data_IF_748601091230
#
_entry.id   IF_748601091230
#
_cell.length_a   1.000
_cell.length_b   1.000
_cell.length_c   1.000
_cell.angle_alpha   90.00
_cell.angle_beta   90.00
_cell.angle_gamma   90.00
#
_symmetry.space_group_name_H-M   'P 1'
#
loop_
_entity.id
_entity.type
_entity.pdbx_description
1 polymer ?
#
# COMPACT_ATOMS: atom_id res chain seq x y z
N UNK A 1 7.99 -23.27 -16.34
CA UNK A 1 6.57 -23.50 -15.36
C UNK A 1 7.11 -22.13 -14.86
N UNK A 2 6.00 -21.27 -14.54
CA UNK A 2 6.40 -19.82 -13.52
C UNK A 2 6.10 -20.51 -12.06
N UNK A 3 7.42 -19.92 -11.80
CA UNK A 3 7.88 -20.31 -10.16
C UNK A 3 7.06 -18.93 -8.96
N UNK A 4 7.06 -19.74 -7.81
CA UNK A 4 6.29 -18.62 -6.71
C UNK A 4 7.01 -17.32 -6.76
N UNK A 5 8.02 -17.07 -7.36
CA UNK A 5 8.59 -15.76 -6.80
C UNK A 5 8.54 -15.17 -8.04
N UNK A 6 8.18 -16.07 -9.03
CA UNK A 6 7.63 -14.73 -10.78
C UNK A 6 6.36 -14.60 -10.69
N UNK A 7 5.34 -15.51 -9.98
CA UNK A 7 4.38 -15.19 -9.59
C UNK A 7 3.78 -14.04 -8.57
N UNK A 8 4.83 -13.16 -7.90
CA UNK A 8 4.53 -12.77 -6.62
C UNK A 8 5.13 -11.30 -6.88
N UNK A 9 6.41 -11.44 -7.77
CA UNK A 9 6.90 -10.24 -8.20
C UNK A 9 5.76 -9.63 -9.54
N UNK A 10 5.00 -10.70 -10.37
CA UNK A 10 4.02 -10.18 -11.50
C UNK A 10 2.99 -9.58 -10.41
N UNK A 11 2.28 -10.13 -9.43
CA UNK A 11 1.34 -9.79 -8.89
C UNK A 11 1.61 -7.86 -8.33
N UNK A 12 2.73 -8.08 -7.28
CA UNK A 12 3.05 -7.08 -7.44
C UNK A 12 3.05 -5.96 -8.14
N UNK A 13 3.92 -5.96 -9.44
CA UNK A 13 4.41 -5.34 -10.23
C UNK A 13 2.86 -4.88 -11.07
N UNK A 14 1.93 -5.68 -11.14
CA UNK A 14 0.68 -4.90 -11.60
C UNK A 14 -0.03 -3.75 -10.73
N UNK A 15 0.08 -4.23 -9.21
CA UNK A 15 -0.19 -3.32 -8.57
C UNK A 15 0.21 -2.21 -8.48
N UNK A 16 2.26 -1.92 -8.31
CA UNK A 16 3.04 -0.80 -8.96
C UNK A 16 2.32 -0.34 -10.18
N UNK A 17 1.87 -0.66 -11.37
CA UNK A 17 1.09 -0.53 -12.33
C UNK A 17 0.15 0.30 -12.44
N UNK A 18 -0.78 -0.35 -11.93
CA UNK A 18 -2.50 0.31 -11.42
C UNK A 18 -2.01 2.04 -10.37
N UNK A 19 -1.22 1.58 -9.53
CA UNK A 19 -0.87 3.03 -8.48
C UNK A 19 -0.67 3.94 -9.74
N UNK A 20 0.53 4.05 -10.02
CA UNK A 20 1.14 4.98 -11.10
C UNK A 20 0.37 4.98 -11.73
N UNK A 21 -1.09 4.50 -12.51
CA UNK A 21 -1.67 5.14 -13.39
C UNK A 21 -2.73 5.58 -12.84
N UNK A 22 -3.15 5.29 -11.61
CA UNK A 22 -4.77 5.97 -10.83
C UNK A 22 -3.78 7.31 -10.08
N UNK A 23 -2.53 7.37 -9.90
CA UNK A 23 -2.31 9.02 -9.47
C UNK A 23 -1.27 9.80 -10.86
N UNK A 24 -1.58 9.43 -12.00
CA UNK A 24 -1.30 9.77 -12.91
C UNK A 24 -2.29 11.19 -13.50
N UNK A 25 -1.86 12.61 -13.63
CA UNK A 25 -2.59 13.38 -14.14
C UNK A 25 -3.98 14.39 -12.73
N UNK A 26 -3.86 13.34 -11.91
CA UNK A 26 -4.96 14.34 -10.62
C UNK A 26 -4.27 15.03 -10.35
N UNK A 27 -5.23 16.55 -9.53
CA UNK A 27 -4.67 17.40 -9.29
C UNK A 27 -4.51 17.32 -7.26
N UNK A 28 -3.76 17.83 -6.82
CA UNK A 28 -4.34 18.26 -5.23
C UNK A 28 -5.54 17.71 -4.89
N UNK A 29 -6.41 18.57 -5.17
CA UNK A 29 -7.68 18.65 -5.03
C UNK A 29 -8.65 16.92 -5.46
N UNK A 30 -8.26 16.77 -6.48
CA UNK A 30 -8.48 15.51 -7.14
C UNK A 30 -8.20 14.46 -6.30
N UNK A 31 -6.87 14.45 -6.01
CA UNK A 31 -6.35 13.29 -4.98
C UNK A 31 -7.32 13.43 -3.59
N UNK A 32 -7.70 14.44 -3.15
CA UNK A 32 -8.13 14.62 -1.73
C UNK A 32 -9.63 14.55 -1.98
N UNK A 33 -10.09 14.33 -3.00
CA UNK A 33 -11.88 14.30 -3.36
C UNK A 33 -12.23 13.44 -2.78
N UNK A 34 -12.93 13.46 -2.09
CA UNK A 34 -14.10 12.62 -1.55
C UNK A 34 -15.32 12.90 -1.81
N UNK A 35 -16.04 11.11 -2.47
CA UNK A 35 -16.65 11.04 -3.39
C UNK A 35 -18.07 10.95 -2.60
N UNK A 36 -18.22 10.29 -1.24
CA UNK A 36 -19.30 10.80 -0.16
C UNK A 36 -18.87 10.62 1.35
N UNK A 37 -19.57 10.86 2.38
CA UNK A 37 -18.94 10.98 3.54
C UNK A 37 -18.49 9.69 4.16
N UNK A 38 -18.74 8.64 3.41
CA UNK A 38 -17.59 6.88 4.00
C UNK A 38 -16.89 6.97 3.17
N UNK A 39 -17.14 7.62 1.87
CA UNK A 39 -15.83 6.70 0.79
C UNK A 39 -14.20 7.19 1.25
N UNK A 40 -13.35 6.66 1.10
CA UNK A 40 -11.94 7.24 1.02
C UNK A 40 -11.54 7.60 0.06
N UNK A 41 -10.51 8.69 0.11
CA UNK A 41 -10.21 9.41 -1.08
C UNK A 41 -8.96 8.76 -1.85
N UNK A 42 -8.54 9.16 -2.67
CA UNK A 42 -7.92 8.52 -3.77
C UNK A 42 -6.58 8.51 -3.29
N UNK A 43 -6.02 9.72 -2.49
CA UNK A 43 -4.77 9.83 -1.70
C UNK A 43 -4.97 8.59 -0.80
N UNK A 44 -5.80 8.88 0.10
CA UNK A 44 -5.82 7.46 1.30
C UNK A 44 -5.49 6.11 1.04
N UNK A 45 -6.42 5.60 -0.07
CA UNK A 45 -6.09 4.80 -0.54
C UNK A 45 -5.03 4.24 -1.04
N UNK A 46 -4.85 5.24 -1.73
CA UNK A 46 -2.91 4.66 -2.50
C UNK A 46 -1.81 4.84 -1.24
N UNK A 47 -1.99 5.77 -0.06
CA UNK A 47 -1.19 5.36 0.93
C UNK A 47 -1.23 4.39 2.05
N UNK A 48 -2.39 3.74 2.05
CA UNK A 48 -3.37 3.27 2.71
C UNK A 48 -2.49 1.39 2.26
N UNK A 49 -2.97 1.40 0.87
CA UNK A 49 -2.32 -0.03 0.73
C UNK A 49 -0.80 -0.09 0.49
N UNK A 50 -0.62 0.86 0.34
CA UNK A 50 1.42 0.95 0.24
C UNK A 50 1.79 0.48 2.05
N UNK A 51 1.14 1.23 2.79
CA UNK A 51 1.32 1.29 4.41
C UNK A 51 1.08 -0.31 4.32
N UNK A 52 0.56 -0.87 4.03
CA UNK A 52 -0.04 -2.19 4.59
C UNK A 52 1.08 -3.42 4.08
N UNK A 53 1.31 -3.13 2.40
CA UNK A 53 2.20 -3.64 1.67
C UNK A 53 3.87 -3.56 2.55
N UNK A 54 4.44 -1.94 2.88
CA UNK A 54 5.22 -2.03 3.62
C UNK A 54 5.47 -2.76 5.07
N UNK A 55 4.48 -2.64 5.65
CA UNK A 55 4.22 -3.04 7.17
C UNK A 55 4.29 -4.58 6.75
N UNK A 56 3.72 -5.26 6.37
CA UNK A 56 3.32 -6.44 6.07
C UNK A 56 4.36 -7.38 5.79
N UNK A 57 5.32 -6.90 4.63
CA UNK A 57 6.03 -7.44 4.03
C UNK A 57 7.69 -7.32 4.89
N UNK A 58 7.99 -6.50 5.01
CA UNK A 58 9.04 -6.13 6.10
C UNK A 58 9.10 -7.30 7.01
N UNK A 59 7.87 -7.20 7.99
CA UNK A 59 7.28 -7.99 9.44
C UNK A 59 7.68 -9.28 8.92
N UNK A 60 7.23 -10.16 7.85
CA UNK A 60 7.05 -11.05 7.27
C UNK A 60 8.76 -11.59 6.90
N UNK A 61 9.15 -10.78 6.65
CA UNK A 61 10.90 -11.12 5.77
C UNK A 61 11.74 -10.38 7.34
N UNK A 62 11.40 -9.93 8.26
CA UNK A 62 12.25 -9.29 9.10
C UNK A 62 13.26 -8.56 9.46
N UNK A 63 12.73 -7.24 8.36
CA UNK A 63 13.78 -6.44 7.73
C UNK A 63 13.02 -4.78 8.70
N UNK A 64 13.23 -3.57 8.43
CA UNK A 64 13.35 -2.50 8.62
C UNK A 64 11.89 -1.58 7.23
N UNK A 65 10.91 -0.98 7.61
CA UNK A 65 9.89 -0.80 7.02
C UNK A 65 10.77 0.41 6.18
N UNK A 66 10.65 0.38 4.73
CA UNK A 66 10.84 1.69 3.97
C UNK A 66 9.99 2.65 4.48
N UNK A 67 9.03 3.05 5.17
CA UNK A 67 8.29 3.73 5.91
C UNK A 67 9.26 4.43 7.32
N UNK A 68 9.65 4.05 7.42
CA UNK A 68 10.96 4.34 8.76
C UNK A 68 12.45 4.33 8.50
N UNK A 69 12.78 3.70 7.92
CA UNK A 69 14.20 3.58 7.29
C UNK A 69 14.14 4.90 6.52
N UNK A 70 13.40 5.45 5.67
CA UNK A 70 13.94 6.09 4.38
C UNK A 70 12.70 7.88 5.33
N UNK A 71 12.31 7.78 6.58
CA UNK A 71 11.34 8.76 7.21
C UNK A 71 10.17 9.17 6.19
N UNK A 72 9.35 8.62 5.89
CA UNK A 72 8.39 8.84 4.81
C UNK A 72 7.23 9.33 5.46
N UNK A 73 7.29 9.28 6.74
CA UNK A 73 6.14 10.12 7.68
C UNK A 73 6.60 11.38 7.09
N UNK A 74 7.63 11.74 7.29
CA UNK A 74 8.30 13.61 7.46
C UNK A 74 7.84 13.84 6.04
N UNK A 75 8.55 13.00 4.75
CA UNK A 75 8.27 12.93 3.41
C UNK A 75 7.13 13.43 3.32
N UNK A 76 6.03 12.68 3.49
CA UNK A 76 4.50 12.76 3.06
C UNK A 76 3.75 14.29 4.39
N UNK A 77 4.30 14.78 5.02
CA UNK A 77 4.04 15.75 6.21
C UNK A 77 3.34 15.36 7.07
N UNK A 78 3.21 14.21 7.21
CA UNK A 78 2.78 13.28 8.54
C UNK A 78 3.81 13.33 9.56
N UNK A 79 2.37 13.51 10.49
CA UNK A 79 3.85 13.16 12.47
C UNK A 79 4.97 12.78 11.83
N UNK A 80 6.20 12.97 12.98
CA UNK A 80 7.32 11.51 12.94
C UNK A 80 6.79 10.84 13.86
N UNK A 81 7.20 9.59 13.55
CA UNK A 81 7.05 8.46 14.46
C UNK A 81 5.84 7.75 14.19
N UNK A 82 4.43 8.61 13.94
CA UNK A 82 3.48 7.94 12.99
C UNK A 82 3.65 6.37 11.91
N UNK A 83 3.62 5.21 12.88
CA UNK A 83 3.52 4.09 12.55
C UNK A 83 2.42 2.96 12.21
N UNK A 84 1.01 3.86 11.95
CA UNK A 84 -0.27 3.23 11.72
C UNK A 84 -0.15 2.74 10.32
N UNK A 85 -1.45 2.16 9.79
CA UNK A 85 -1.48 1.96 8.68
C UNK A 85 -3.08 2.31 8.14
N UNK A 86 -3.54 2.88 8.87
CA UNK A 86 -4.81 3.65 8.68
C UNK A 86 -5.86 2.22 8.87
N UNK A 87 -5.77 1.22 9.61
CA UNK A 87 -7.16 0.57 9.84
C UNK A 87 -7.46 0.86 10.83
N UNK A 88 -9.25 1.32 10.69
CA UNK A 88 -10.05 1.93 11.71
C UNK A 88 -9.80 3.48 12.07
N UNK A 89 -9.17 4.03 10.89
CA UNK A 89 -9.11 5.03 10.97
C UNK A 89 -10.46 6.25 11.29
N UNK A 90 -10.65 7.13 11.94
CA UNK A 90 -11.79 7.85 12.10
C UNK A 90 -11.55 9.09 10.79
N UNK A 91 -12.93 9.65 10.53
CA UNK A 91 -13.09 10.38 9.62
C UNK A 91 -12.33 11.52 9.59
N UNK A 92 -11.81 12.40 10.85
CA UNK A 92 -11.08 13.36 10.88
C UNK A 92 -9.07 12.64 10.58
N UNK A 93 -9.06 11.49 11.00
CA UNK A 93 -7.67 11.00 10.47
C UNK A 93 -7.86 10.37 9.15
N UNK A 94 -8.43 9.95 8.50
CA UNK A 94 -8.49 10.57 6.57
C UNK A 94 -8.48 11.11 6.41
N UNK A 95 -8.86 12.19 6.52
CA UNK A 95 -8.98 13.95 6.12
C UNK A 95 -7.55 14.56 6.18
N UNK A 96 -7.30 14.27 7.41
CA UNK A 96 -5.55 14.80 7.74
C UNK A 96 -4.81 13.81 6.86
N UNK A 97 -4.54 12.39 7.14
CA UNK A 97 -4.02 11.61 5.80
C UNK A 97 -3.37 12.19 4.73
N UNK A 98 -5.20 12.93 4.33
CA UNK A 98 -5.34 12.45 2.66
C UNK A 98 -4.72 13.93 2.35
N UNK A 99 -4.90 14.96 3.19
CA UNK A 99 -4.38 16.53 2.98
C UNK A 99 -3.19 16.30 2.41
N UNK A 100 -2.16 15.81 4.00
CA UNK A 100 -1.01 15.41 3.51
C UNK A 100 -0.14 15.01 2.45
N UNK A 101 -0.83 13.66 2.05
CA UNK A 101 -0.49 12.61 1.22
C UNK A 101 -0.65 13.41 -0.13
N UNK A 102 -1.92 14.24 -0.54
CA UNK A 102 -1.91 15.12 -1.84
C UNK A 102 -1.27 16.11 -1.91
N UNK A 103 -0.95 16.92 -0.82
CA UNK A 103 -0.04 18.47 -0.50
C UNK A 103 1.47 17.66 -1.19
N UNK A 104 1.92 16.48 -0.25
CA UNK A 104 3.63 16.33 -0.72
C UNK A 104 3.85 16.27 -1.94
N UNK A 105 2.99 15.67 -2.90
CA UNK A 105 3.30 15.01 -3.93
C UNK A 105 4.20 13.87 -4.18
N UNK A 106 4.70 13.49 -3.15
CA UNK A 106 5.31 11.94 -2.64
C UNK A 106 5.16 10.75 -2.58
N UNK A 107 3.51 10.28 -2.66
CA UNK A 107 2.89 9.61 -2.52
C UNK A 107 3.05 8.66 -4.06
N UNK A 108 3.14 8.66 -5.16
CA UNK A 108 3.85 7.37 -5.80
C UNK A 108 5.36 7.16 -5.95
N UNK A 109 6.25 8.03 -4.92
CA UNK A 109 7.73 7.98 -4.54
C UNK A 109 8.07 6.64 -3.83
N UNK A 110 7.07 7.01 -2.75
CA UNK A 110 6.64 5.88 -1.94
C UNK A 110 6.40 4.43 -2.09
N UNK A 111 5.16 4.90 -2.56
CA UNK A 111 5.27 3.14 -3.73
C UNK A 111 5.65 2.78 -4.17
N UNK A 112 6.82 3.29 -5.04
CA UNK A 112 7.51 2.42 -5.26
C UNK A 112 9.08 1.96 -4.71
N UNK A 113 9.25 2.94 -3.97
CA UNK A 113 10.11 2.56 -2.34
C UNK A 113 9.80 1.19 -2.17
N UNK A 114 8.71 1.23 -1.84
CA UNK A 114 7.89 0.01 -1.08
C UNK A 114 7.84 -1.31 -1.82
N UNK A 115 7.45 -1.01 -3.32
CA UNK A 115 7.34 -2.31 -4.44
C UNK A 115 9.21 -2.72 -4.67
N UNK A 116 10.36 -1.82 -4.48
CA UNK A 116 11.36 -1.89 -4.70
C UNK A 116 11.64 -3.06 -3.87
N UNK A 117 11.50 -2.68 -2.45
CA UNK A 117 11.90 -3.55 -1.53
C UNK A 117 11.35 -4.96 -1.60
N UNK A 118 9.92 -5.08 -1.89
CA UNK A 118 8.81 -6.05 -1.70
C UNK A 118 9.35 -7.38 -2.88
N UNK A 119 9.67 -6.49 -3.86
CA UNK A 119 10.39 -6.93 -4.85
C UNK A 119 11.35 -7.74 -4.94
N UNK A 120 12.37 -7.14 -4.22
CA UNK A 120 13.83 -7.17 -3.91
C UNK A 120 13.42 -8.73 -2.88
N UNK A 121 12.60 -8.71 -2.04
CA UNK A 121 12.34 -9.88 -1.07
C UNK A 121 11.49 -11.37 -1.74
N UNK A 122 10.50 -11.05 -2.07
CA UNK A 122 9.57 -12.04 -2.66
C UNK A 122 10.63 -12.85 -3.94
N UNK A 123 11.41 -12.31 -4.52
CA UNK A 123 12.29 -12.72 -5.35
C UNK A 123 12.98 -13.77 -5.66
N UNK A 124 13.71 -13.88 -4.13
CA UNK A 124 14.18 -14.45 -3.35
C UNK A 124 12.90 -16.49 -3.02
N UNK A 125 11.80 -16.03 -3.14
CA UNK A 125 10.82 -17.08 -2.21
C UNK A 125 11.31 -18.22 -3.13
N UNK A 126 11.08 -19.55 -2.30
CA UNK A 126 10.81 -20.50 -2.93
C UNK A 126 9.67 -21.27 -2.30
N UNK A 127 8.91 -22.26 -2.90
CA UNK A 127 7.54 -22.86 -2.41
C UNK A 127 7.72 -23.40 -1.06
N UNK A 128 9.31 -23.98 -0.89
CA UNK A 128 9.59 -24.27 1.06
C UNK A 128 9.33 -23.19 1.62
N UNK A 129 9.44 -21.89 1.18
CA UNK A 129 9.34 -20.98 2.07
C UNK A 129 7.97 -20.86 2.83
N UNK A 130 7.30 -21.02 1.48
CA UNK A 130 5.82 -20.54 2.23
C UNK A 130 5.11 -21.27 3.31
N UNK A 131 5.48 -22.21 3.84
CA UNK A 131 4.92 -22.46 5.17
C UNK A 131 5.63 -22.52 6.51
N UNK A 132 6.52 -21.13 6.18
CA UNK A 132 7.34 -20.89 7.23
C UNK A 132 6.19 -19.79 7.51
N UNK A 133 6.25 -20.19 9.70
CA UNK A 133 5.19 -19.16 10.20
C UNK A 133 5.86 -17.76 10.63
N UNK A 134 5.12 -16.55 10.23
CA UNK A 134 5.47 -15.64 10.05
C UNK A 134 4.92 -14.34 11.38
N UNK A 135 3.96 -15.11 12.13
CA UNK A 135 2.99 -14.44 12.72
C UNK A 135 2.11 -15.26 13.28
N UNK A 136 2.53 -15.39 14.83
CA UNK A 136 1.68 -16.52 15.71
C UNK A 136 0.43 -15.60 16.56
N UNK A 137 0.39 -14.43 16.34
CA UNK A 137 -0.64 -14.21 17.09
C UNK A 137 -2.17 -14.61 16.55
N UNK A 138 -2.57 -15.30 15.35
CA UNK A 138 -3.71 -15.72 15.12
C UNK A 138 -3.87 -16.96 14.81
N UNK A 139 -4.71 -17.80 15.18
CA UNK A 139 -5.21 -19.42 15.20
C UNK A 139 -6.07 -19.85 13.60
N UNK A 140 -5.79 -20.40 12.91
CA UNK A 140 -3.95 -20.60 12.93
C UNK A 140 -3.37 -20.06 12.83
N UNK A 141 -1.77 -20.14 12.94
CA UNK A 141 -0.44 -19.07 13.13
C UNK A 141 -0.79 -19.14 11.23
N UNK A 142 -0.26 -17.54 10.79
CA UNK A 142 0.06 -17.41 9.66
C UNK A 142 1.24 -17.68 9.17
N UNK A 143 1.13 -18.25 7.90
CA UNK A 143 2.48 -18.62 7.17
C UNK A 143 2.90 -17.48 6.23
N UNK A 144 4.21 -17.23 5.54
CA UNK A 144 4.15 -16.66 4.93
C UNK A 144 3.76 -16.88 3.45
N UNK A 145 3.36 -17.74 2.70
CA UNK A 145 1.89 -17.77 1.60
C UNK A 145 1.05 -17.02 2.01
N UNK A 146 0.21 -17.49 3.33
CA UNK A 146 -0.84 -16.60 3.65
C UNK A 146 -0.61 -15.12 3.87
N UNK A 147 0.27 -14.75 4.25
CA UNK A 147 1.02 -13.40 4.97
C UNK A 147 0.82 -12.22 2.79
N UNK A 148 1.62 -13.17 2.32
CA UNK A 148 1.79 -12.87 0.88
C UNK A 148 0.26 -12.72 0.00
N UNK A 149 -0.02 -13.69 0.24
CA UNK A 149 -1.63 -13.42 -1.05
C UNK A 149 -2.96 -12.42 -0.17
N UNK A 150 -2.82 -12.37 1.24
CA UNK A 150 -3.37 -11.17 2.31
C UNK A 150 -2.72 -10.19 1.65
N UNK A 151 -1.72 -9.73 1.39
CA UNK A 151 -0.83 -8.32 1.08
C UNK A 151 -1.45 -8.16 -0.09
N UNK A 152 -1.01 -8.84 -1.25
CA UNK A 152 -1.75 -8.93 -2.67
C UNK A 152 -3.54 -8.50 -2.55
N UNK A 153 -4.13 -9.21 -1.90
CA UNK A 153 -5.85 -9.26 -2.07
C UNK A 153 -5.97 -7.53 -1.41
N UNK A 154 -5.56 -6.88 -0.30
CA UNK A 154 -5.57 -5.65 0.20
C UNK A 154 -5.33 -4.76 -0.88
N UNK A 155 -4.35 -4.71 -0.94
CA UNK A 155 -3.88 -3.82 -2.04
C UNK A 155 -4.57 -3.81 -3.49
N UNK A 156 -5.05 -5.18 -3.77
CA UNK A 156 -5.49 -4.82 -5.13
C UNK A 156 -6.88 -4.30 -4.98
N UNK A 157 -7.40 -4.80 -3.97
CA UNK A 157 -8.75 -4.12 -3.71
C UNK A 157 -8.89 -2.48 -3.67
N UNK A 158 -7.83 -1.99 -2.47
CA UNK A 158 -7.56 -0.79 -2.72
C UNK A 158 -7.30 0.25 -3.65
N UNK A 159 -6.26 -0.68 -4.46
CA UNK A 159 -5.84 -0.11 -5.91
C UNK A 159 -7.25 0.34 -6.65
N UNK A 160 -8.27 -0.81 -6.68
CA UNK A 160 -9.07 -1.10 -7.41
C UNK A 160 -10.57 0.14 -7.75
N UNK A 161 -10.50 0.09 -5.62
CA UNK A 161 -11.35 1.16 -4.98
C UNK A 161 -10.95 2.45 -5.24
N UNK A 162 -9.14 2.55 -5.94
CA UNK A 162 -8.94 3.98 -6.03
C UNK A 162 -8.73 4.58 -7.59
N UNK A 163 -8.53 2.97 -8.02
CA UNK A 163 -9.25 3.74 -9.46
C UNK A 163 -10.84 3.80 -10.01
N UNK A 164 -11.70 3.54 -8.99
CA UNK A 164 -13.03 3.76 -9.58
C UNK A 164 -13.25 5.21 -9.10
N UNK A 165 -12.76 5.34 -7.96
CA UNK A 165 -12.56 6.63 -7.54
C UNK A 165 -12.11 7.66 -8.23
N UNK A 166 -10.73 7.85 -8.90
CA UNK A 166 -10.39 8.29 -10.20
C UNK A 166 -11.35 8.46 -11.54
N UNK A 167 -12.09 7.48 -11.73
CA UNK A 167 -12.72 7.59 -12.82
C UNK A 167 -14.24 8.08 -12.76
N UNK A 168 -14.80 8.59 -11.39
CA UNK A 168 -15.20 9.59 -10.71
C UNK A 168 -15.54 10.81 -10.98
N UNK A 169 -14.06 11.28 -10.38
CA UNK A 169 -13.40 12.49 -10.31
C UNK A 169 -13.17 12.90 -11.41
N UNK A 170 -12.60 12.26 -12.67
CA UNK A 170 -12.14 12.85 -13.61
C UNK A 170 -13.78 13.51 -14.22
N UNK A 171 -15.06 13.14 -14.24
CA UNK A 171 -16.13 13.34 -14.71
C UNK A 171 -16.61 14.12 -14.62
N UNK A 172 -16.24 15.00 -12.88
CA UNK A 172 -16.80 15.70 -12.34
C UNK A 172 -16.16 17.44 -13.23
N UNK A 173 -15.66 17.74 -13.78
CA UNK A 173 -14.94 18.75 -14.03
C UNK A 173 -15.41 18.54 -15.85
#
# INVERSE_FOLDING_TARGET
>A
MATTAELLVDGFGRIRENVADVLSGLTTEQLAYQIDSGANPVAWLVWHLTRVQDDHVAAAFGVPQVWSSQGWARRLGLPGGMMDHGYGHTTDEVTAVTAACAESGQLGEYHEATYAQSVALVSEVSDADLDRVVDTRWTPPVTLGVRLVSVLDDDMQHVGQAAYARGIVLRKD
#
